data_IF_394838927139
#
_entry.id   IF_394838927139
#
_cell.length_a   1.000
_cell.length_b   1.000
_cell.length_c   1.000
_cell.angle_alpha   90.00
_cell.angle_beta   90.00
_cell.angle_gamma   90.00
#
_symmetry.space_group_name_H-M   'P 1'
#
loop_
_entity.id
_entity.type
_entity.pdbx_description
1 polymer ?
#
# COMPACT_ATOMS: atom_id res chain seq x y z
N UNK A 1 -39.98 27.40 -47.58
CA UNK A 1 -39.75 25.53 -47.78
C UNK A 1 -39.17 25.04 -46.44
N UNK A 2 -40.24 24.92 -45.99
CA UNK A 2 -40.07 23.94 -44.37
C UNK A 2 -40.52 22.70 -44.66
N UNK A 3 -39.65 21.84 -44.55
CA UNK A 3 -39.91 20.63 -45.11
C UNK A 3 -40.51 19.84 -43.21
N UNK A 4 -41.11 18.98 -44.09
CA UNK A 4 -42.18 18.31 -42.38
C UNK A 4 -41.14 17.67 -41.46
N UNK A 5 -41.60 17.94 -39.97
CA UNK A 5 -40.06 17.55 -39.26
C UNK A 5 -40.24 15.71 -39.07
N UNK A 6 -41.38 15.09 -39.66
CA UNK A 6 -41.47 13.62 -39.73
C UNK A 6 -40.14 13.22 -40.66
N UNK A 7 -39.57 13.86 -41.77
CA UNK A 7 -38.91 13.37 -42.61
C UNK A 7 -36.90 13.72 -41.74
N UNK A 8 -36.84 14.80 -40.91
CA UNK A 8 -35.95 15.17 -40.64
C UNK A 8 -35.67 14.06 -39.06
N UNK A 9 -36.64 13.72 -38.54
CA UNK A 9 -36.21 12.54 -37.62
C UNK A 9 -35.95 11.20 -38.04
N UNK A 10 -36.13 11.21 -39.46
CA UNK A 10 -36.00 9.54 -40.26
C UNK A 10 -34.73 9.56 -41.03
N UNK A 11 -34.16 10.63 -41.09
CA UNK A 11 -32.54 11.33 -41.77
C UNK A 11 -31.65 11.42 -40.71
N UNK A 12 -31.70 11.54 -39.58
CA UNK A 12 -31.28 12.14 -38.29
C UNK A 12 -30.44 10.44 -37.98
N UNK A 13 -29.09 10.62 -38.23
CA UNK A 13 -28.16 9.65 -37.49
C UNK A 13 -28.58 8.93 -35.69
N UNK A 14 -28.77 8.28 -35.36
CA UNK A 14 -29.13 7.75 -34.08
C UNK A 14 -28.11 7.49 -33.37
N UNK A 15 -27.48 8.57 -32.27
CA UNK A 15 -26.30 8.29 -31.49
C UNK A 15 -26.51 6.43 -30.81
N UNK A 16 -26.36 5.35 -31.07
CA UNK A 16 -26.15 4.26 -30.36
C UNK A 16 -25.35 4.87 -28.89
N UNK A 17 -26.55 4.88 -27.65
CA UNK A 17 -25.81 5.47 -26.43
C UNK A 17 -25.74 4.16 -25.69
N UNK A 18 -25.31 2.90 -25.94
CA UNK A 18 -25.15 1.04 -25.82
C UNK A 18 -23.56 1.02 -25.30
N UNK A 19 -23.48 0.21 -24.66
CA UNK A 19 -22.04 -0.36 -24.26
C UNK A 19 -22.17 -1.58 -25.98
N UNK A 20 -20.59 -1.70 -25.90
CA UNK A 20 -20.53 -2.49 -27.29
C UNK A 20 -20.33 -3.86 -26.76
N UNK A 21 -21.64 -5.11 -27.40
CA UNK A 21 -21.78 -6.27 -26.81
C UNK A 21 -20.08 -7.09 -26.91
N UNK A 22 -20.07 -7.72 -25.59
CA UNK A 22 -18.43 -8.56 -25.32
C UNK A 22 -19.41 -10.04 -26.33
N UNK A 23 -18.13 -10.67 -26.94
CA UNK A 23 -18.77 -11.41 -27.41
C UNK A 23 -18.74 -12.97 -26.33
N UNK A 24 -19.57 -13.85 -25.92
CA UNK A 24 -19.00 -14.37 -24.65
C UNK A 24 -17.82 -15.84 -25.06
N UNK A 25 -17.62 -15.62 -26.34
CA UNK A 25 -17.32 -16.99 -26.61
C UNK A 25 -15.52 -16.71 -27.38
N UNK A 26 -15.28 -15.44 -27.42
CA UNK A 26 -13.87 -14.72 -27.77
C UNK A 26 -12.99 -14.09 -26.65
N UNK A 27 -11.91 -15.24 -25.57
CA UNK A 27 -11.76 -14.58 -25.08
C UNK A 27 -10.38 -13.85 -25.55
N UNK A 28 -10.72 -12.32 -24.91
CA UNK A 28 -9.28 -11.20 -25.20
C UNK A 28 -8.40 -11.13 -23.94
N UNK A 29 -6.88 -12.06 -23.93
CA UNK A 29 -6.03 -11.89 -22.73
C UNK A 29 -5.69 -10.40 -22.34
N UNK A 30 -5.86 -10.10 -21.52
CA UNK A 30 -5.34 -9.14 -20.88
C UNK A 30 -4.20 -8.61 -20.94
N UNK A 31 -3.37 -9.20 -21.57
CA UNK A 31 -1.83 -8.85 -22.26
C UNK A 31 -1.67 -9.85 -23.61
N UNK A 32 -1.30 -9.35 -24.50
CA UNK A 32 -0.67 -9.96 -25.34
C UNK A 32 0.83 -9.55 -25.82
N UNK A 33 1.76 -10.81 -25.33
CA UNK A 33 3.27 -10.99 -26.19
C UNK A 33 3.50 -10.41 -27.07
N UNK A 34 3.92 -9.63 -27.90
CA UNK A 34 4.68 -9.26 -28.67
C UNK A 34 5.46 -10.19 -29.34
N UNK A 35 4.84 -10.52 -31.17
CA UNK A 35 5.68 -11.53 -31.74
C UNK A 35 7.43 -12.19 -31.77
N UNK A 36 7.56 -10.22 -31.73
CA UNK A 36 9.33 -10.16 -31.55
C UNK A 36 10.42 -10.77 -30.38
N UNK A 37 8.59 -10.36 -29.09
CA UNK A 37 9.67 -11.34 -27.80
C UNK A 37 9.02 -12.58 -27.66
N UNK A 38 8.42 -13.16 -28.42
CA UNK A 38 8.32 -14.80 -28.95
C UNK A 38 9.13 -15.67 -29.10
N UNK A 39 10.02 -15.22 -30.40
CA UNK A 39 10.63 -15.72 -31.11
C UNK A 39 12.22 -15.56 -30.40
N UNK A 40 12.07 -14.24 -28.76
CA UNK A 40 13.79 -14.33 -27.86
C UNK A 40 13.13 -15.40 -26.99
N UNK A 41 12.28 -15.84 -26.54
CA UNK A 41 11.75 -16.91 -25.56
C UNK A 41 11.99 -18.35 -26.29
N UNK A 42 13.05 -19.28 -26.16
CA UNK A 42 13.52 -20.75 -26.91
C UNK A 42 12.51 -21.23 -25.63
N UNK A 43 11.08 -21.90 -25.69
CA UNK A 43 10.88 -22.61 -24.90
C UNK A 43 11.46 -23.87 -24.21
N UNK A 44 12.53 -24.81 -24.60
CA UNK A 44 13.41 -25.82 -24.65
C UNK A 44 14.80 -25.38 -23.61
N UNK A 45 15.09 -24.18 -23.89
CA UNK A 45 16.45 -23.47 -23.03
C UNK A 45 16.05 -22.89 -21.81
N UNK A 46 14.63 -22.81 -21.37
CA UNK A 46 13.92 -21.92 -20.40
C UNK A 46 13.02 -22.91 -19.70
N UNK A 47 13.60 -24.12 -18.87
CA UNK A 47 12.75 -25.00 -18.49
C UNK A 47 12.74 -24.37 -16.33
N UNK A 48 11.54 -24.36 -16.29
CA UNK A 48 12.00 -23.91 -14.44
C UNK A 48 12.08 -25.33 -14.01
N UNK A 49 13.04 -24.66 -13.28
CA UNK A 49 13.71 -26.10 -12.18
C UNK A 49 12.93 -25.69 -10.84
N UNK A 50 12.10 -26.80 -9.96
CA UNK A 50 11.44 -26.97 -8.93
C UNK A 50 12.00 -26.98 -7.98
N UNK A 51 13.42 -27.85 -8.00
CA UNK A 51 14.01 -27.32 -6.79
C UNK A 51 14.97 -26.07 -6.41
N UNK A 52 14.80 -25.72 -7.27
CA UNK A 52 15.60 -24.05 -7.11
C UNK A 52 15.00 -23.04 -6.73
N UNK A 53 15.56 -22.00 -6.30
CA UNK A 53 14.81 -21.26 -5.39
C UNK A 53 14.57 -20.39 -6.95
N UNK A 54 12.88 -19.56 -6.10
CA UNK A 54 12.42 -18.97 -7.54
C UNK A 54 13.76 -17.55 -7.96
N UNK A 55 14.32 -16.93 -6.99
CA UNK A 55 15.82 -15.78 -7.53
C UNK A 55 16.40 -16.51 -8.76
N UNK A 56 16.75 -17.66 -8.35
CA UNK A 56 17.82 -18.36 -9.55
C UNK A 56 16.97 -18.95 -10.53
N UNK A 57 15.73 -19.16 -10.77
CA UNK A 57 15.18 -19.20 -11.70
C UNK A 57 15.02 -18.19 -12.39
N UNK A 58 14.33 -17.31 -12.01
CA UNK A 58 14.52 -16.08 -12.71
C UNK A 58 15.41 -15.58 -13.39
N UNK A 59 16.82 -15.76 -12.27
CA UNK A 59 18.20 -15.44 -12.97
C UNK A 59 18.66 -16.03 -14.35
N UNK A 60 18.73 -17.53 -14.28
CA UNK A 60 18.80 -18.48 -15.11
C UNK A 60 17.22 -17.96 -16.65
N UNK A 61 15.88 -17.40 -16.57
CA UNK A 61 15.66 -17.04 -17.08
C UNK A 61 15.82 -15.69 -18.35
N UNK A 62 17.09 -14.88 -17.91
CA UNK A 62 17.69 -13.65 -18.13
C UNK A 62 16.84 -12.56 -17.52
N UNK A 63 16.04 -12.62 -16.13
CA UNK A 63 15.89 -11.60 -15.52
C UNK A 63 16.67 -11.01 -14.74
N UNK A 64 16.63 -9.47 -15.14
CA UNK A 64 17.88 -8.63 -14.24
C UNK A 64 17.31 -8.21 -13.39
N UNK A 65 16.30 -8.54 -12.58
CA UNK A 65 15.68 -8.26 -11.37
C UNK A 65 14.62 -9.02 -10.55
N UNK A 66 14.64 -8.98 -9.92
CA UNK A 66 13.75 -9.78 -8.70
C UNK A 66 11.92 -8.99 -8.99
N UNK A 67 11.25 -9.38 -10.00
CA UNK A 67 9.80 -8.73 -10.14
C UNK A 67 9.07 -8.54 -8.88
N UNK A 68 9.48 -9.17 -7.43
CA UNK A 68 8.58 -9.22 -6.36
C UNK A 68 9.21 -8.03 -5.14
N UNK A 69 10.35 -7.48 -5.67
CA UNK A 69 10.90 -5.90 -5.52
C UNK A 69 10.68 -5.08 -6.31
N UNK A 70 10.83 -5.49 -7.74
CA UNK A 70 9.17 -4.44 -8.14
C UNK A 70 8.62 -3.59 -8.11
N UNK A 71 7.88 -4.21 -7.21
CA UNK A 71 6.32 -3.80 -6.67
C UNK A 71 5.95 -2.24 -6.08
N UNK A 72 6.98 -1.39 -5.76
CA UNK A 72 7.06 -0.41 -4.93
C UNK A 72 6.47 1.10 -6.33
N UNK A 73 6.60 0.28 -7.65
CA UNK A 73 5.77 1.27 -8.93
C UNK A 73 7.49 2.05 -9.78
N UNK A 74 7.74 1.43 -10.08
CA UNK A 74 8.63 1.71 -11.57
C UNK A 74 8.97 0.83 -12.50
N UNK A 75 8.40 1.05 -14.57
CA UNK A 75 9.06 0.31 -15.37
C UNK A 75 10.03 1.58 -15.68
N UNK A 76 11.05 0.86 -15.59
CA UNK A 76 12.29 2.05 -16.27
C UNK A 76 12.73 1.18 -17.43
N UNK A 77 12.79 1.57 -18.82
CA UNK A 77 13.80 0.33 -19.82
C UNK A 77 15.23 0.33 -19.86
N UNK A 78 16.04 0.91 -19.20
CA UNK A 78 17.19 0.88 -18.55
C UNK A 78 17.83 0.32 -17.39
N UNK A 79 17.74 -1.18 -16.66
CA UNK A 79 18.04 -1.68 -15.90
C UNK A 79 19.00 -2.46 -15.92
N UNK A 80 20.59 -2.13 -15.79
CA UNK A 80 21.80 -3.45 -15.94
C UNK A 80 21.67 -3.92 -14.83
N UNK A 81 21.58 -5.20 -13.92
CA UNK A 81 21.17 -5.48 -12.30
C UNK A 81 22.69 -6.06 -11.96
N UNK A 82 23.20 -5.70 -10.42
CA UNK A 82 24.68 -6.13 -9.93
C UNK A 82 24.19 -6.72 -8.35
N UNK A 83 24.64 -8.14 -8.04
CA UNK A 83 24.04 -8.06 -6.92
C UNK A 83 24.17 -7.81 -5.08
N UNK A 84 24.19 -6.54 -5.55
CA UNK A 84 23.99 -5.43 -4.63
C UNK A 84 22.37 -5.09 -4.40
N UNK A 85 21.84 -5.06 -5.31
CA UNK A 85 20.36 -4.67 -5.68
C UNK A 85 19.19 -5.78 -5.62
N UNK A 86 20.09 -7.18 -5.25
CA UNK A 86 18.78 -8.08 -5.05
C UNK A 86 18.51 -8.47 -2.98
N UNK A 87 19.69 -7.63 -2.54
CA UNK A 87 19.31 -7.76 -0.96
C UNK A 87 18.53 -6.28 -1.11
N UNK A 88 17.06 -6.86 -0.08
CA UNK A 88 16.48 -5.85 1.15
C UNK A 88 17.44 -4.62 1.22
N UNK A 89 17.10 -3.43 1.07
CA UNK A 89 17.97 -2.29 1.70
C UNK A 89 18.42 -2.82 3.25
N UNK A 90 19.62 -2.44 3.78
CA UNK A 90 19.57 -2.88 5.32
C UNK A 90 18.93 -1.98 5.91
N UNK A 91 18.62 -2.96 7.14
CA UNK A 91 17.84 -1.97 7.93
C UNK A 91 18.84 -1.23 8.59
N UNK A 92 18.23 0.21 8.65
CA UNK A 92 19.38 1.51 9.13
C UNK A 92 19.32 1.15 10.90
N UNK A 93 19.99 0.05 11.49
CA UNK A 93 19.70 0.27 12.83
C UNK A 93 20.92 0.96 13.56
N UNK A 94 21.35 1.67 12.88
CA UNK A 94 22.55 2.64 13.14
C UNK A 94 21.98 4.59 13.42
N UNK A 95 21.82 5.13 14.46
CA UNK A 95 21.57 6.45 14.91
C UNK A 95 22.54 6.83 13.95
N UNK A 96 21.88 7.93 12.86
CA UNK A 96 22.25 9.06 11.66
C UNK A 96 23.37 10.09 12.22
N UNK A 97 24.10 10.09 11.97
CA UNK A 97 25.15 11.07 13.15
C UNK A 97 24.98 12.54 12.93
N UNK A 98 24.88 13.14 14.04
CA UNK A 98 24.28 14.36 14.42
C UNK A 98 25.16 15.79 13.38
N UNK A 99 26.00 14.88 12.89
CA UNK A 99 26.61 16.32 11.76
C UNK A 99 26.61 15.95 10.32
N UNK A 100 25.88 15.15 10.32
CA UNK A 100 25.37 14.68 8.29
C UNK A 100 24.27 16.01 8.25
N UNK A 101 24.91 17.31 7.19
CA UNK A 101 23.50 17.64 6.83
C UNK A 101 22.29 16.98 6.33
N UNK A 102 21.38 16.81 7.09
CA UNK A 102 20.02 16.29 6.66
C UNK A 102 19.52 17.46 5.31
N UNK A 103 19.82 17.38 4.12
CA UNK A 103 19.39 17.81 3.20
C UNK A 103 18.27 17.35 3.07
N UNK A 104 17.14 18.56 3.62
CA UNK A 104 16.00 18.88 3.60
C UNK A 104 15.43 18.81 2.01
N UNK A 105 15.14 17.50 1.18
CA UNK A 105 14.42 17.30 -0.08
C UNK A 105 13.93 18.42 -0.49
N UNK A 106 14.26 19.02 -1.53
CA UNK A 106 13.47 20.39 -1.99
C UNK A 106 12.14 19.34 -2.90
N UNK A 107 10.97 20.43 -2.87
CA UNK A 107 9.86 20.35 -3.45
C UNK A 107 10.28 19.96 -4.39
N UNK A 108 11.15 20.04 -5.39
CA UNK A 108 10.89 20.14 -6.43
C UNK A 108 11.54 18.79 -6.98
N UNK A 109 12.29 18.10 -6.01
CA UNK A 109 12.55 16.77 -6.23
C UNK A 109 11.32 15.86 -6.66
N UNK A 110 11.28 14.28 -7.33
CA UNK A 110 9.88 13.94 -7.96
C UNK A 110 9.98 13.12 -6.34
N UNK A 111 9.05 12.16 -5.54
CA UNK A 111 8.94 11.60 -4.75
C UNK A 111 10.25 9.94 -4.81
N UNK A 112 9.49 9.88 -5.95
CA UNK A 112 10.94 8.60 -6.46
C UNK A 112 12.01 8.82 -6.03
N UNK A 113 12.58 10.14 -5.99
CA UNK A 113 14.39 10.22 -6.23
C UNK A 113 14.33 10.15 -4.41
N UNK A 114 13.34 11.32 -3.82
CA UNK A 114 13.61 11.24 -2.43
C UNK A 114 13.67 9.65 -1.67
N UNK A 115 12.79 8.60 -2.18
CA UNK A 115 12.76 8.11 -1.41
C UNK A 115 13.67 6.93 -2.37
N UNK A 116 15.05 6.89 -2.92
CA UNK A 116 15.97 6.15 -3.62
C UNK A 116 17.10 6.61 -2.43
N UNK A 117 17.19 8.01 -2.64
CA UNK A 117 18.65 8.49 -1.59
C UNK A 117 18.06 8.39 -0.38
N UNK A 118 17.08 8.08 0.47
CA UNK A 118 16.61 7.62 1.75
C UNK A 118 16.59 9.15 2.21
N UNK A 119 16.16 10.18 1.59
CA UNK A 119 15.67 11.37 2.09
C UNK A 119 14.35 11.40 2.85
N UNK A 120 14.31 12.11 4.18
CA UNK A 120 12.92 12.41 5.05
C UNK A 120 12.19 13.29 4.05
N UNK A 121 10.94 13.10 4.01
CA UNK A 121 9.94 13.91 3.34
C UNK A 121 10.16 14.71 4.72
N UNK A 122 9.93 16.26 3.69
CA UNK A 122 9.90 17.41 5.24
C UNK A 122 8.34 17.26 6.01
N UNK A 123 7.39 16.71 5.41
CA UNK A 123 5.90 16.85 6.08
C UNK A 123 6.44 16.00 7.33
N UNK A 124 7.96 15.46 7.57
CA UNK A 124 7.79 14.28 8.76
C UNK A 124 7.65 14.22 10.02
N UNK A 125 6.49 15.44 10.28
CA UNK A 125 5.75 14.83 11.25
C UNK A 125 4.94 14.19 11.77
N UNK A 126 4.98 12.67 12.33
CA UNK A 126 4.15 11.78 12.48
C UNK A 126 3.06 12.15 13.09
N UNK A 127 1.21 12.04 12.33
CA UNK A 127 0.75 12.61 12.54
C UNK A 127 0.14 12.12 14.51
N UNK A 128 -0.36 13.36 15.12
CA UNK A 128 -0.24 12.96 16.69
C UNK A 128 -0.96 11.80 16.77
N UNK A 129 -0.79 10.94 17.58
CA UNK A 129 -1.92 9.77 18.07
C UNK A 129 -3.32 10.14 18.20
N UNK A 130 -4.29 9.53 17.63
CA UNK A 130 -5.61 10.53 17.89
C UNK A 130 -5.97 9.92 19.17
N UNK A 131 -6.58 10.88 19.80
CA UNK A 131 -7.58 10.70 21.22
C UNK A 131 -8.74 9.61 20.99
N UNK A 132 -9.34 8.60 22.13
CA UNK A 132 -10.18 8.09 22.19
C UNK A 132 -11.33 8.60 22.27
N UNK A 133 -12.22 7.81 21.68
CA UNK A 133 -13.75 8.29 21.61
C UNK A 133 -14.35 7.98 22.77
N UNK A 134 -15.44 8.83 22.46
CA UNK A 134 -16.52 8.91 24.32
C UNK A 134 -16.72 7.82 24.60
N UNK A 135 -17.41 6.44 24.00
CA UNK A 135 -17.59 5.22 23.39
C UNK A 135 -16.36 4.51 24.73
N UNK A 136 -15.10 4.26 23.15
CA UNK A 136 -14.00 3.70 24.40
C UNK A 136 -13.01 4.11 25.67
N UNK A 137 -13.33 5.36 26.02
CA UNK A 137 -13.07 5.59 27.33
C UNK A 137 -13.35 5.51 28.55
N UNK A 138 -15.27 5.43 28.25
CA UNK A 138 -16.13 4.45 29.25
C UNK A 138 -15.57 3.54 29.40
N UNK A 139 -15.14 2.39 28.30
CA UNK A 139 -15.12 1.01 28.31
C UNK A 139 -13.49 0.50 29.08
N UNK A 140 -12.48 1.36 28.53
CA UNK A 140 -10.99 1.41 28.77
C UNK A 140 -10.95 2.16 30.36
N UNK A 141 -11.57 2.79 30.83
CA UNK A 141 -11.67 3.27 32.14
C UNK A 141 -11.94 2.66 33.03
N UNK A 142 -13.03 2.01 32.86
CA UNK A 142 -13.61 0.91 33.69
C UNK A 142 -12.18 -0.56 33.99
N UNK A 143 -12.19 -0.87 32.50
CA UNK A 143 -10.62 -2.62 32.64
C UNK A 143 -9.78 -1.25 33.49
N UNK A 144 -9.33 -0.58 33.10
CA UNK A 144 -8.17 0.27 34.16
C UNK A 144 -8.50 0.73 35.43
N UNK A 145 -9.85 0.72 36.20
CA UNK A 145 -10.26 0.53 37.42
C UNK A 145 -10.07 -0.66 37.55
N UNK A 146 -10.32 -1.35 37.40
CA UNK A 146 -10.55 -2.99 37.86
C UNK A 146 -9.09 -3.73 37.57
N UNK A 147 -8.31 -3.78 36.73
CA UNK A 147 -7.24 -4.25 36.23
C UNK A 147 -6.01 -3.59 36.31
N UNK A 148 -5.99 -2.45 36.60
CA UNK A 148 -4.76 -1.48 36.48
C UNK A 148 -4.12 -2.01 35.17
N UNK A 149 -2.86 -2.06 35.00
CA UNK A 149 -2.05 -2.27 34.07
C UNK A 149 -1.96 -4.11 33.35
N UNK A 150 -3.12 -4.87 33.77
CA UNK A 150 -2.89 -6.17 33.07
C UNK A 150 -3.45 -6.34 32.37
N UNK A 151 -2.92 -6.52 30.93
CA UNK A 151 -3.44 -6.54 29.97
C UNK A 151 -4.54 -8.18 29.51
N UNK A 152 -3.61 -8.99 30.02
CA UNK A 152 -3.97 -10.46 30.51
C UNK A 152 -5.00 -10.47 30.74
N UNK A 153 -5.20 -10.03 32.18
CA UNK A 153 -6.85 -10.21 32.95
C UNK A 153 -7.67 -9.68 32.32
N UNK A 154 -7.49 -8.23 31.81
CA UNK A 154 -8.38 -7.95 31.00
C UNK A 154 -8.98 -8.39 29.99
N UNK A 155 -7.82 -9.05 29.32
CA UNK A 155 -8.39 -10.25 28.01
C UNK A 155 -9.66 -11.07 28.46
N UNK A 156 -9.22 -11.68 29.46
CA UNK A 156 -9.90 -12.73 29.98
C UNK A 156 -11.49 -12.00 30.51
N UNK A 157 -11.55 -11.24 30.79
CA UNK A 157 -12.66 -10.63 31.49
C UNK A 157 -13.72 -10.02 30.21
N UNK A 158 -14.35 -11.48 30.05
CA UNK A 158 -15.93 -11.58 28.81
C UNK A 158 -16.74 -10.58 29.21
N UNK A 159 -16.82 -10.23 30.77
CA UNK A 159 -18.17 -9.34 31.00
C UNK A 159 -17.49 -7.70 30.68
N UNK A 160 -16.42 -7.36 31.12
CA UNK A 160 -16.04 -5.70 30.81
C UNK A 160 -15.46 -5.50 29.49
N UNK A 161 -14.92 -6.52 28.89
CA UNK A 161 -14.29 -6.49 27.29
C UNK A 161 -15.05 -7.36 26.50
N UNK A 162 -16.48 -6.55 27.03
CA UNK A 162 -17.60 -7.39 25.95
C UNK A 162 -17.32 -7.24 24.46
N UNK A 163 -16.57 -5.86 23.93
CA UNK A 163 -16.20 -6.21 22.34
C UNK A 163 -14.88 -7.21 22.11
N UNK A 164 -14.66 -7.76 22.82
CA UNK A 164 -13.78 -9.01 22.96
C UNK A 164 -12.30 -8.26 22.29
N UNK A 165 -11.55 -7.15 22.89
CA UNK A 165 -10.65 -6.75 22.00
C UNK A 165 -9.47 -7.57 22.40
N UNK A 166 -8.78 -7.86 21.88
CA UNK A 166 -7.18 -8.77 21.68
C UNK A 166 -6.25 -7.71 22.60
N UNK A 167 -5.57 -8.65 23.34
CA UNK A 167 -4.02 -8.24 24.26
C UNK A 167 -3.72 -6.72 23.69
N UNK A 168 -2.95 -6.64 22.48
CA UNK A 168 -2.01 -5.36 21.77
C UNK A 168 -3.20 -4.96 21.46
N UNK A 169 -4.64 -4.28 21.16
CA UNK A 169 -5.56 -3.18 21.45
C UNK A 169 -5.98 -2.80 22.46
N UNK A 170 -5.64 -4.03 23.57
CA UNK A 170 -5.82 -3.20 24.74
C UNK A 170 -4.94 -2.90 25.34
N UNK A 171 -3.79 -3.00 24.86
CA UNK A 171 -2.22 -1.80 25.02
C UNK A 171 -2.39 -0.85 24.67
N UNK A 172 -2.22 -0.85 23.27
CA UNK A 172 -2.47 0.31 22.31
C UNK A 172 -3.82 1.22 23.07
N UNK A 173 -4.78 1.25 23.65
CA UNK A 173 -6.10 2.13 23.94
C UNK A 173 -5.54 2.36 25.23
N UNK A 174 -5.14 1.35 26.49
CA UNK A 174 -4.32 2.19 27.80
C UNK A 174 -3.60 3.23 27.41
N UNK A 175 -2.41 3.20 26.60
CA UNK A 175 -1.56 3.77 26.02
C UNK A 175 -2.13 4.99 25.43
N UNK A 176 -2.90 5.46 24.83
CA UNK A 176 -3.81 6.03 24.57
C UNK A 176 -4.78 7.12 25.78
N UNK A 177 -5.36 6.46 26.62
CA UNK A 177 -6.41 6.68 27.64
C UNK A 177 -4.87 7.48 28.53
N UNK A 178 -3.57 6.84 28.50
CA UNK A 178 -3.01 7.49 29.45
C UNK A 178 -2.69 8.71 29.37
N UNK A 179 -2.40 8.68 27.75
CA UNK A 179 -1.48 10.11 27.22
C UNK A 179 -3.16 11.15 27.11
N UNK A 180 -4.36 10.60 26.90
CA UNK A 180 -5.21 11.65 26.66
C UNK A 180 -5.98 12.04 28.04
N UNK A 181 -5.97 10.87 29.16
CA UNK A 181 -6.89 10.58 30.72
C UNK A 181 -8.39 10.98 30.31
N UNK A 182 -9.04 11.82 30.73
CA UNK A 182 -10.21 11.71 30.37
C UNK A 182 -10.52 12.92 29.68
N UNK A 183 -9.59 13.37 29.00
CA UNK A 183 -9.96 14.87 28.59
C UNK A 183 -9.98 14.71 26.88
N UNK A 184 -10.79 14.76 26.18
CA UNK A 184 -10.31 14.76 24.50
C UNK A 184 -10.12 16.18 23.83
N UNK A 185 -8.95 16.46 23.50
CA UNK A 185 -8.46 17.58 23.22
C UNK A 185 -9.80 18.29 21.84
N UNK A 186 -10.12 17.27 20.96
CA UNK A 186 -10.82 17.68 20.19
C UNK A 186 -12.27 18.19 20.49
N UNK A 187 -12.27 18.36 21.81
CA UNK A 187 -14.14 18.42 22.32
C UNK A 187 -13.83 19.86 23.39
N UNK A 188 -12.47 20.20 23.58
CA UNK A 188 -11.84 21.45 24.44
C UNK A 188 -11.10 22.93 23.03
N UNK A 189 -12.52 22.89 22.29
CA UNK A 189 -12.84 23.88 21.45
C UNK A 189 -13.25 24.78 21.61
N UNK A 190 -12.93 25.63 22.81
CA UNK A 190 -14.06 26.75 23.54
C UNK A 190 -12.77 28.36 23.47
#
# INVERSE_FOLDING_TARGET
MGGSRRKYKKSRSKVKVGLPRKNPNQFKPAFTVPPKLRSLIDPSQSKWDDEASVRKNYRSFGFVSDPNLLGARSRTPQILETEALQLPPPKRDAPLSEFEPVDQGSDLEEDDLKTVLGKKRRDGKTAPVKPLTTIQRVHIGRLIEKYGDDYQKMFRDTKLNSMQHPVGMLQKLCERFHLHKDKNPLILSR
#
